data_IF_889457376549
#
_entry.id   IF_889457376549
#
_cell.length_a   1.000
_cell.length_b   1.000
_cell.length_c   1.000
_cell.angle_alpha   90.00
_cell.angle_beta   90.00
_cell.angle_gamma   90.00
#
_symmetry.space_group_name_H-M   'P 1'
#
loop_
_entity.id
_entity.type
_entity.pdbx_description
1 polymer ?
#
# COMPACT_ATOMS: atom_id res chain seq x y z
N UNK A 1 12.98 -3.00 12.74
CA UNK A 1 13.14 -1.59 12.54
C UNK A 1 12.64 -0.83 13.38
N UNK A 2 13.12 0.57 13.55
CA UNK A 2 12.71 1.41 14.79
C UNK A 2 11.67 2.78 13.59
N UNK A 3 10.72 2.74 14.28
CA UNK A 3 10.18 3.80 13.54
C UNK A 3 9.57 5.06 14.75
N UNK A 4 10.25 5.90 14.12
CA UNK A 4 9.97 7.48 14.60
C UNK A 4 9.25 8.45 14.15
N UNK A 5 8.35 9.23 14.77
CA UNK A 5 7.33 10.50 14.50
C UNK A 5 8.22 11.99 14.84
N UNK A 6 8.53 12.69 14.14
CA UNK A 6 9.33 13.59 14.03
C UNK A 6 8.33 14.76 14.76
N UNK A 7 6.97 14.53 15.08
CA UNK A 7 6.04 15.77 16.09
C UNK A 7 6.16 15.34 17.52
N UNK A 8 6.91 13.96 17.46
CA UNK A 8 7.44 13.67 18.94
C UNK A 8 8.78 14.17 19.22
N UNK A 9 8.98 14.98 18.54
CA UNK A 9 10.16 14.74 18.38
C UNK A 9 11.54 13.98 18.00
N UNK A 10 13.09 14.57 17.42
CA UNK A 10 14.02 13.68 17.32
C UNK A 10 14.62 13.26 18.39
N UNK A 11 14.77 11.75 18.20
CA UNK A 11 15.70 11.23 19.34
C UNK A 11 17.39 11.60 19.18
N UNK A 12 17.75 11.25 20.24
CA UNK A 12 19.12 12.01 20.65
C UNK A 12 20.36 11.03 20.01
N UNK A 13 20.14 9.91 19.79
CA UNK A 13 20.97 8.71 19.76
C UNK A 13 20.70 8.50 18.17
N UNK A 14 20.11 9.53 17.40
CA UNK A 14 20.01 9.13 15.82
C UNK A 14 21.77 8.85 15.42
N UNK A 15 22.06 8.05 14.53
CA UNK A 15 23.83 8.34 14.48
C UNK A 15 23.37 8.87 12.79
N UNK A 16 24.43 8.57 12.02
CA UNK A 16 24.87 9.12 10.77
C UNK A 16 23.86 8.27 9.74
N UNK A 17 23.21 8.74 8.68
CA UNK A 17 22.39 7.87 7.99
C UNK A 17 22.36 7.75 6.60
N UNK A 18 22.09 6.72 6.00
CA UNK A 18 21.86 6.46 4.23
C UNK A 18 20.32 6.74 4.30
N UNK A 19 19.88 7.52 3.90
CA UNK A 19 18.36 8.02 3.59
C UNK A 19 17.87 7.52 2.32
N UNK A 20 16.78 7.84 2.04
CA UNK A 20 15.92 7.73 0.69
C UNK A 20 14.00 8.59 1.25
N UNK A 21 13.58 9.38 0.62
CA UNK A 21 12.55 10.12 0.55
C UNK A 21 11.38 10.04 -0.07
N UNK A 22 10.41 9.62 0.05
CA UNK A 22 9.09 9.53 -0.47
C UNK A 22 7.77 8.91 0.26
N UNK A 23 6.66 9.32 -0.62
CA UNK A 23 5.17 8.63 -0.41
C UNK A 23 5.47 7.63 0.72
N UNK A 24 6.14 6.18 -0.43
CA UNK A 24 6.06 4.97 -0.70
C UNK A 24 5.10 4.31 -0.97
N UNK A 25 3.57 4.72 -1.34
CA UNK A 25 2.47 4.09 -1.38
C UNK A 25 2.45 2.76 -2.16
N UNK A 26 1.92 1.75 -1.82
CA UNK A 26 2.43 0.31 -2.35
C UNK A 26 3.59 -0.18 -1.99
N UNK A 27 4.39 0.45 -1.45
CA UNK A 27 6.11 -0.17 -1.14
C UNK A 27 6.51 -0.86 -2.84
N UNK A 28 6.05 -0.73 -4.00
CA UNK A 28 6.20 -1.82 -5.09
C UNK A 28 7.47 -2.27 -4.92
N UNK A 29 7.94 -2.56 -6.14
CA UNK A 29 9.21 -2.83 -6.58
C UNK A 29 10.11 -2.09 -6.81
N UNK A 30 9.49 -1.17 -7.52
CA UNK A 30 10.39 0.44 -7.93
C UNK A 30 10.89 0.89 -6.39
N UNK A 31 9.73 0.64 -5.41
CA UNK A 31 10.24 1.32 -4.20
C UNK A 31 11.13 -0.01 -3.51
N UNK A 32 11.06 -0.94 -3.44
CA UNK A 32 12.27 -2.19 -2.69
C UNK A 32 13.09 -1.86 -3.46
N UNK A 33 13.53 -1.60 -4.99
CA UNK A 33 14.75 -1.44 -5.13
C UNK A 33 15.80 -0.48 -4.84
N UNK A 34 14.70 0.89 -4.80
CA UNK A 34 15.09 1.90 -4.17
C UNK A 34 16.01 1.91 -3.02
N UNK A 35 15.34 1.62 -2.10
CA UNK A 35 15.35 0.60 -0.80
C UNK A 35 16.48 -0.32 -0.79
N UNK A 36 16.58 -1.25 -0.99
CA UNK A 36 17.62 -2.03 -1.28
C UNK A 36 19.33 -1.49 -1.34
N UNK A 37 19.17 -0.46 -2.39
CA UNK A 37 20.30 0.54 -2.40
C UNK A 37 20.47 1.20 -1.17
N UNK A 38 20.15 1.68 -0.64
CA UNK A 38 19.87 2.78 0.63
C UNK A 38 20.61 1.67 1.51
N UNK A 39 19.89 0.64 2.42
CA UNK A 39 20.61 -1.07 2.92
C UNK A 39 21.73 -1.34 2.89
N UNK A 40 21.82 -1.57 1.26
CA UNK A 40 23.72 -2.11 1.63
C UNK A 40 24.17 -1.20 1.22
N UNK A 41 23.88 0.37 0.96
CA UNK A 41 24.77 1.03 1.31
C UNK A 41 25.33 1.77 2.38
N UNK A 42 24.51 1.71 3.24
CA UNK A 42 24.28 1.99 5.10
C UNK A 42 25.13 0.59 5.46
N UNK A 43 24.88 -0.60 4.92
CA UNK A 43 25.88 -1.51 5.85
C UNK A 43 27.50 -1.53 5.22
N UNK A 44 27.64 -1.13 3.72
CA UNK A 44 28.89 -1.24 3.41
C UNK A 44 29.59 0.54 4.19
N UNK A 45 29.30 1.70 4.14
CA UNK A 45 29.70 2.31 4.58
C UNK A 45 29.48 2.11 6.51
N UNK A 46 29.03 1.56 7.48
CA UNK A 46 28.75 1.19 8.27
C UNK A 46 27.51 2.45 9.50
N UNK A 47 26.75 2.49 8.54
CA UNK A 47 25.75 3.79 8.79
C UNK A 47 24.38 3.27 8.97
N UNK A 48 23.56 3.77 9.48
CA UNK A 48 21.65 2.95 9.35
C UNK A 48 21.15 3.76 8.33
N UNK A 49 20.64 2.56 7.81
CA UNK A 49 19.59 3.05 6.80
C UNK A 49 18.24 3.65 7.30
N UNK A 50 17.97 4.75 6.98
CA UNK A 50 16.77 5.64 6.57
C UNK A 50 15.81 5.60 5.70
N UNK A 51 14.46 5.37 5.85
CA UNK A 51 13.24 6.02 4.97
C UNK A 51 12.67 6.92 5.72
N UNK A 52 12.52 8.11 4.95
CA UNK A 52 11.79 9.34 5.18
C UNK A 52 10.35 9.60 4.36
N UNK A 53 8.94 9.27 5.55
CA UNK A 53 8.08 9.00 4.61
C UNK A 53 6.83 10.12 5.66
N UNK A 54 5.81 9.92 5.01
CA UNK A 54 4.53 11.09 5.36
C UNK A 54 3.08 10.40 6.12
N UNK A 55 2.84 10.81 7.23
CA UNK A 55 2.00 10.27 7.29
C UNK A 55 0.65 10.38 7.17
N UNK A 56 0.50 10.97 6.33
CA UNK A 56 -0.80 11.79 4.86
C UNK A 56 -0.05 11.78 3.72
N UNK A 57 -1.35 11.76 2.64
CA UNK A 57 -0.49 12.45 1.22
C UNK A 57 -0.25 13.88 0.60
N UNK A 58 0.62 14.22 0.38
CA UNK A 58 1.46 15.99 0.28
C UNK A 58 0.37 16.38 -0.47
N UNK A 59 -1.00 15.86 -1.37
CA UNK A 59 -1.71 16.64 -1.97
C UNK A 59 -3.30 16.85 -1.18
N UNK A 60 -3.04 15.93 -0.45
CA UNK A 60 -4.01 15.99 0.56
C UNK A 60 -4.27 17.47 1.11
N UNK A 61 -3.13 17.86 1.47
CA UNK A 61 -2.87 18.88 2.19
C UNK A 61 -3.11 20.20 1.53
N UNK A 62 -1.95 20.02 0.36
CA UNK A 62 -2.32 20.91 -0.87
C UNK A 62 -3.78 21.88 -1.77
N UNK A 63 -4.54 19.82 -1.53
CA UNK A 63 -6.11 20.73 -2.76
C UNK A 63 -7.01 19.88 -1.71
N UNK A 64 -7.76 20.43 -1.21
CA UNK A 64 -8.41 20.46 -0.69
C UNK A 64 -9.75 19.27 -1.11
N UNK A 65 -9.84 19.43 -2.22
CA UNK A 65 -10.85 18.40 -2.87
C UNK A 65 -10.14 16.78 -3.28
N UNK A 66 -9.25 16.80 -3.18
CA UNK A 66 -8.44 15.49 -3.37
C UNK A 66 -8.38 14.66 -2.37
N UNK A 67 -9.25 13.27 -2.80
CA UNK A 67 -8.98 12.32 -2.24
C UNK A 67 -8.29 11.56 -2.63
N UNK A 68 -7.23 10.65 -1.48
CA UNK A 68 -6.14 9.64 -2.57
C UNK A 68 -6.79 8.48 -2.12
N UNK A 69 -6.61 7.59 -3.61
CA UNK A 69 -7.02 6.33 -3.37
C UNK A 69 -5.55 5.74 -2.99
N UNK A 70 -5.44 5.13 -1.47
CA UNK A 70 -3.76 4.62 -1.00
C UNK A 70 -3.99 3.11 -1.55
N UNK A 71 -2.89 2.58 -2.32
CA UNK A 71 -2.71 1.18 -2.11
C UNK A 71 -2.31 0.47 -0.63
N UNK A 72 -1.85 1.32 0.41
CA UNK A 72 -1.60 1.04 1.19
C UNK A 72 -2.21 2.30 2.40
N UNK A 73 -2.47 1.83 3.66
CA UNK A 73 -2.77 2.58 4.76
C UNK A 73 -1.39 2.60 5.79
N UNK A 74 -1.17 3.79 6.12
CA UNK A 74 0.46 4.14 6.80
C UNK A 74 0.76 2.50 7.81
N UNK A 75 0.07 2.07 8.57
CA UNK A 75 0.44 1.03 9.54
C UNK A 75 0.89 -0.09 8.40
N UNK A 76 0.06 -0.32 7.74
CA UNK A 76 0.32 -1.30 6.46
C UNK A 76 1.64 -0.60 5.84
N UNK A 77 1.86 0.13 5.56
CA UNK A 77 2.82 0.47 4.49
C UNK A 77 4.08 0.42 5.81
N UNK A 78 3.94 0.60 7.06
CA UNK A 78 5.46 0.52 7.79
C UNK A 78 5.52 -0.35 7.88
N UNK A 79 4.56 -1.61 8.34
CA UNK A 79 4.57 -3.24 8.31
C UNK A 79 5.07 -3.64 6.72
N UNK A 80 5.45 -3.61 5.70
CA UNK A 80 5.74 -3.60 4.44
C UNK A 80 7.14 -2.85 4.11
N UNK A 81 7.28 -2.00 4.81
CA UNK A 81 9.37 -1.06 5.00
C UNK A 81 9.55 -1.63 6.28
N UNK A 82 9.12 -2.20 7.08
CA UNK A 82 9.93 -3.40 7.81
C UNK A 82 10.80 -4.49 7.20
N UNK A 83 9.97 -5.23 6.31
CA UNK A 83 10.46 -6.47 5.65
C UNK A 83 11.46 -5.77 4.94
N UNK A 84 11.46 -4.74 4.54
CA UNK A 84 13.06 -4.00 3.61
C UNK A 84 14.64 -4.42 4.09
N UNK A 85 14.43 -4.63 5.77
CA UNK A 85 15.43 -4.33 6.21
C UNK A 85 16.03 -3.65 6.08
N UNK A 86 15.66 -2.65 6.36
CA UNK A 86 15.32 -0.73 6.50
C UNK A 86 16.09 -0.86 8.17
N UNK A 87 16.73 -0.22 9.04
CA UNK A 87 17.15 -0.03 10.42
C UNK A 87 16.08 0.82 10.90
N UNK A 88 15.57 2.39 10.31
CA UNK A 88 14.85 3.57 10.32
C UNK A 88 13.34 3.53 9.72
N UNK A 89 12.48 3.91 9.89
CA UNK A 89 11.52 4.71 8.98
C UNK A 89 10.78 6.00 9.79
N UNK A 90 11.53 7.15 9.56
CA UNK A 90 11.11 8.49 9.91
C UNK A 90 10.26 9.13 9.50
N UNK A 91 8.43 9.19 10.34
CA UNK A 91 7.50 9.69 9.53
C UNK A 91 7.48 11.23 9.83
N UNK A 92 7.27 11.92 9.04
CA UNK A 92 6.68 13.11 9.32
C UNK A 92 5.28 13.26 9.17
N UNK A 93 5.10 14.35 9.70
CA UNK A 93 3.42 15.25 9.44
C UNK A 93 3.67 15.74 8.20
N UNK A 94 2.89 15.94 7.18
CA UNK A 94 2.62 17.27 6.20
C UNK A 94 1.84 17.53 6.43
N UNK A 95 1.82 18.65 6.30
CA UNK A 95 1.10 20.26 6.88
C UNK A 95 1.55 21.23 6.10
N UNK A 96 0.72 22.27 6.62
CA UNK A 96 1.19 23.15 5.32
C UNK A 96 2.32 24.28 5.49
N UNK A 97 2.97 23.62 7.08
CA UNK A 97 3.75 24.75 6.69
C UNK A 97 5.55 23.30 6.60
N UNK A 98 5.53 22.88 6.34
CA UNK A 98 6.41 21.63 6.02
C UNK A 98 6.01 21.65 4.00
N UNK A 99 5.19 22.08 3.81
CA UNK A 99 5.03 22.16 2.16
C UNK A 99 5.24 23.23 1.62
N UNK A 100 5.75 24.50 2.61
CA UNK A 100 6.42 25.52 2.69
C UNK A 100 8.11 26.04 2.32
N UNK A 101 8.42 24.62 2.71
CA UNK A 101 9.85 24.82 2.83
C UNK A 101 10.45 24.53 1.62
N UNK A 102 11.36 25.15 1.04
CA UNK A 102 12.25 25.28 0.02
C UNK A 102 13.24 24.28 -0.30
N UNK A 103 13.24 23.63 -0.76
CA UNK A 103 14.43 22.17 -1.19
C UNK A 103 15.51 22.29 0.10
N UNK A 104 16.33 23.42 -0.43
CA UNK A 104 17.19 23.68 0.83
C UNK A 104 17.02 23.49 2.18
N UNK A 105 15.92 24.61 2.61
CA UNK A 105 15.98 24.78 3.81
C UNK A 105 14.99 23.09 4.39
N UNK A 106 14.48 22.26 3.41
CA UNK A 106 14.23 20.84 3.67
C UNK A 106 15.22 19.99 4.01
N UNK A 107 16.69 20.27 3.39
CA UNK A 107 17.36 19.20 3.32
C UNK A 107 18.20 20.00 4.31
N UNK A 108 18.21 20.63 4.86
CA UNK A 108 19.54 21.37 5.97
C UNK A 108 18.81 21.13 7.55
N UNK A 109 17.28 21.67 7.68
CA UNK A 109 16.60 21.42 8.68
C UNK A 109 16.43 20.66 9.21
N UNK A 110 15.51 18.99 8.16
CA UNK A 110 14.92 18.35 8.37
C UNK A 110 16.19 17.45 8.03
N UNK A 111 16.58 16.78 7.46
CA UNK A 111 17.78 16.01 6.86
C UNK A 111 18.93 15.61 7.82
N UNK A 112 19.79 17.22 7.74
CA UNK A 112 21.12 17.73 7.77
C UNK A 112 20.71 17.00 9.63
N UNK A 113 20.07 18.56 10.04
CA UNK A 113 20.60 19.03 11.66
C UNK A 113 19.14 17.70 12.69
N UNK A 114 18.04 17.39 11.55
CA UNK A 114 17.29 16.95 12.68
C UNK A 114 17.73 14.99 12.38
N UNK A 115 17.65 14.90 11.43
CA UNK A 115 18.01 13.49 10.63
C UNK A 115 19.30 12.31 10.91
N UNK A 116 20.22 13.28 10.59
CA UNK A 116 21.57 13.11 10.42
C UNK A 116 21.86 12.59 9.26
N UNK A 117 21.22 12.95 8.24
CA UNK A 117 21.27 12.39 7.04
C UNK A 117 22.77 12.11 6.30
N UNK A 118 23.69 11.41 5.98
CA UNK A 118 25.15 11.91 5.81
C UNK A 118 24.67 11.57 4.00
N UNK A 119 24.04 10.70 3.48
CA UNK A 119 24.13 10.44 2.11
C UNK A 119 22.16 9.94 1.97
N UNK A 120 22.08 10.86 0.59
CA UNK A 120 20.52 11.15 0.71
C UNK A 120 20.15 10.40 -1.40
N UNK A 121 19.93 9.06 -0.75
CA UNK A 121 19.32 8.57 -2.36
C UNK A 121 18.07 9.35 -2.99
N UNK A 122 17.79 9.67 -4.45
CA UNK A 122 16.56 10.08 -4.99
C UNK A 122 16.00 9.49 -5.79
N UNK A 123 14.65 8.91 -5.73
CA UNK A 123 14.26 8.30 -7.06
C UNK A 123 14.39 9.12 -8.49
N UNK A 124 14.40 8.50 -9.57
CA UNK A 124 14.57 9.43 -10.60
C UNK A 124 14.04 10.52 -11.18
N UNK A 125 12.34 10.26 -11.04
CA UNK A 125 11.41 11.37 -11.39
C UNK A 125 10.97 12.19 -9.70
N UNK A 126 11.93 11.76 -8.81
CA UNK A 126 11.06 12.30 -7.64
C UNK A 126 11.96 13.86 -7.08
N UNK A 127 11.02 14.42 -6.79
CA UNK A 127 11.18 15.78 -6.54
C UNK A 127 10.88 16.26 -5.36
N UNK A 128 11.05 17.37 -4.59
CA UNK A 128 10.21 17.93 -3.02
C UNK A 128 10.72 19.15 -2.76
N UNK A 129 10.46 20.26 -2.02
CA UNK A 129 10.43 21.39 -1.81
C UNK A 129 9.08 22.27 -2.28
N UNK A 130 9.12 23.24 -1.70
CA UNK A 130 7.80 24.36 -2.28
C UNK A 130 7.95 24.78 -3.97
N UNK A 131 6.74 23.64 -4.10
CA UNK A 131 6.26 24.37 -5.49
C UNK A 131 7.06 22.83 -6.89
N UNK A 132 8.51 22.21 -6.35
CA UNK A 132 9.35 21.47 -6.44
C UNK A 132 9.70 21.80 -7.62
N UNK A 133 10.32 23.10 -7.56
CA UNK A 133 10.96 23.83 -9.28
C UNK A 133 12.30 23.61 -9.13
N UNK A 134 13.05 22.87 -7.86
CA UNK A 134 14.42 22.29 -8.12
C UNK A 134 14.61 20.91 -8.61
N UNK A 135 15.60 20.28 -9.06
CA UNK A 135 15.63 19.17 -9.84
C UNK A 135 16.88 18.87 -9.05
N UNK A 136 17.54 17.48 -9.74
CA UNK A 136 18.61 16.47 -9.09
C UNK A 136 19.87 17.44 -8.99
N UNK A 137 19.99 17.98 -9.75
CA UNK A 137 21.58 19.05 -10.08
C UNK A 137 21.23 20.11 -8.57
N UNK A 138 20.23 20.67 -8.47
CA UNK A 138 19.83 21.74 -7.08
C UNK A 138 20.39 20.87 -5.87
N UNK A 139 19.68 19.49 -6.00
CA UNK A 139 20.11 18.67 -4.41
C UNK A 139 21.59 18.72 -4.44
N UNK A 140 22.30 18.05 -5.58
CA UNK A 140 23.20 18.35 -5.37
C UNK A 140 24.62 19.05 -5.05
N UNK A 141 23.96 20.35 -5.29
CA UNK A 141 24.30 21.06 -5.25
C UNK A 141 24.46 21.73 -3.39
N UNK A 142 23.39 21.47 -2.85
CA UNK A 142 22.81 21.68 -2.05
C UNK A 142 23.42 20.91 -0.45
N UNK A 143 23.33 19.93 -1.21
CA UNK A 143 24.34 18.62 -0.42
C UNK A 143 25.30 18.64 -0.11
N UNK A 144 26.22 19.14 -1.27
CA UNK A 144 27.61 19.49 -1.04
C UNK A 144 28.21 20.59 0.14
N UNK A 145 26.84 21.90 0.07
CA UNK A 145 27.39 23.13 0.84
C UNK A 145 27.40 22.17 2.45
N UNK A 146 26.33 21.40 2.42
CA UNK A 146 25.75 20.58 3.64
C UNK A 146 26.41 19.50 4.13
N UNK A 147 28.01 18.61 3.62
CA UNK A 147 28.45 17.71 3.54
C UNK A 147 27.61 16.26 3.20
N UNK A 148 26.44 16.60 2.44
CA UNK A 148 25.45 15.33 2.76
C UNK A 148 26.02 15.08 1.16
N UNK A 149 26.18 13.47 0.82
CA UNK A 149 26.00 13.15 -0.61
C UNK A 149 24.83 12.75 -1.43
N UNK A 150 24.59 13.17 -2.28
CA UNK A 150 22.82 13.16 -2.98
C UNK A 150 23.02 12.35 -4.45
N UNK A 151 22.72 11.16 -4.14
CA UNK A 151 23.19 10.01 -5.37
C UNK A 151 21.14 9.80 -6.16
N UNK A 152 21.63 9.63 -7.86
CA UNK A 152 19.95 9.47 -7.92
C UNK A 152 19.81 7.92 -8.23
N UNK A 153 18.83 7.43 -7.80
CA UNK A 153 18.50 5.97 -8.05
C UNK A 153 18.36 5.48 -9.57
N UNK A 154 18.78 4.60 -10.48
CA UNK A 154 18.08 4.18 -11.42
C UNK A 154 16.58 4.01 -11.37
N UNK A 155 15.87 3.88 -12.60
CA UNK A 155 14.50 3.45 -12.89
C UNK A 155 14.45 1.86 -12.23
N UNK A 156 13.37 1.33 -11.98
CA UNK A 156 13.17 0.09 -11.71
C UNK A 156 12.22 -0.38 -13.14
N UNK A 157 12.67 -1.76 -13.96
CA UNK A 157 11.84 -1.62 -15.19
C UNK A 157 10.89 -3.21 -14.46
N UNK A 158 10.24 -3.32 -15.13
CA UNK A 158 9.85 -4.57 -14.69
C UNK A 158 8.92 -5.29 -16.19
N UNK A 159 9.66 -6.30 -17.06
CA UNK A 159 9.21 -6.00 -18.65
C UNK A 159 9.23 -4.99 -19.14
N UNK A 160 10.00 -4.15 -19.19
CA UNK A 160 9.78 -2.86 -20.36
C UNK A 160 9.09 -1.30 -19.71
N UNK A 161 8.51 -1.66 -18.84
CA UNK A 161 7.37 -1.13 -18.13
C UNK A 161 7.75 -0.33 -16.85
N UNK A 162 8.18 1.29 -16.59
CA UNK A 162 8.34 1.65 -15.20
C UNK A 162 7.65 1.12 -14.06
N UNK A 163 7.99 0.77 -13.15
CA UNK A 163 6.95 0.61 -12.08
C UNK A 163 6.50 1.84 -11.23
N UNK A 164 5.62 2.13 -11.14
CA UNK A 164 5.25 3.04 -10.23
C UNK A 164 4.14 2.40 -9.32
N UNK A 165 3.65 3.91 -7.83
CA UNK A 165 2.53 3.49 -7.55
C UNK A 165 1.26 4.01 -8.13
N UNK A 166 1.26 4.48 -9.77
CA UNK A 166 0.22 5.03 -11.00
C UNK A 166 -0.26 3.74 -11.05
N UNK A 167 0.94 2.97 -11.72
CA UNK A 167 0.95 1.95 -12.74
C UNK A 167 0.39 0.70 -11.96
N UNK A 168 0.65 0.30 -10.60
CA UNK A 168 0.06 -0.26 -9.80
C UNK A 168 -1.42 0.17 -9.21
N UNK A 169 -1.71 1.31 -9.30
CA UNK A 169 -3.28 1.69 -8.81
C UNK A 169 -4.06 1.39 -10.21
N UNK A 170 -3.60 1.67 -11.13
CA UNK A 170 -4.14 1.05 -12.25
C UNK A 170 -4.72 -0.45 -13.09
N UNK A 171 -3.74 -0.93 -11.59
CA UNK A 171 -3.87 -2.53 -12.24
C UNK A 171 -4.88 -2.77 -11.35
N UNK A 172 -4.65 -2.50 -10.19
CA UNK A 172 -5.71 -2.32 -8.86
C UNK A 172 -6.97 -2.36 -9.16
N UNK A 173 -7.37 -1.15 -9.81
CA UNK A 173 -8.69 -0.62 -10.39
C UNK A 173 -9.07 -0.96 -11.51
N UNK A 174 -8.48 -1.73 -12.09
CA UNK A 174 -8.93 -2.50 -13.17
C UNK A 174 -9.62 -3.65 -12.72
N UNK A 175 -8.89 -4.49 -11.78
CA UNK A 175 -8.86 -5.64 -10.87
C UNK A 175 -8.08 -6.51 -11.75
N UNK A 176 -7.15 -6.33 -12.54
CA UNK A 176 -5.89 -6.92 -13.04
C UNK A 176 -4.81 -7.34 -12.12
N UNK A 177 -5.48 -8.53 -11.01
CA UNK A 177 -4.69 -8.86 -9.62
C UNK A 177 -3.11 -9.23 -9.97
N UNK A 178 -2.51 -10.25 -10.71
CA UNK A 178 -2.06 -10.96 -11.35
C UNK A 178 -0.82 -10.03 -11.93
N UNK A 179 -1.40 -8.75 -12.41
CA UNK A 179 0.03 -7.37 -12.68
C UNK A 179 0.11 -6.93 -11.93
N UNK A 180 -1.13 -6.40 -10.81
CA UNK A 180 -0.84 -5.80 -9.78
C UNK A 180 0.20 -6.30 -8.70
N UNK A 181 -0.20 -8.00 -8.49
CA UNK A 181 1.54 -8.38 -7.81
C UNK A 181 2.48 -8.47 -8.55
N UNK A 182 2.79 -8.66 -9.57
CA UNK A 182 4.12 -8.40 -10.30
C UNK A 182 4.25 -7.47 -9.91
N UNK A 183 4.01 -6.24 -10.26
CA UNK A 183 4.16 -4.73 -9.57
C UNK A 183 4.51 -4.83 -8.27
N UNK A 184 3.73 -4.92 -7.39
CA UNK A 184 3.66 -4.58 -6.21
C UNK A 184 4.75 -5.66 -5.52
N UNK A 185 5.13 -6.60 -6.02
CA UNK A 185 5.92 -7.79 -5.37
C UNK A 185 5.52 -8.68 -4.23
N UNK A 186 4.20 -8.64 -4.26
CA UNK A 186 3.48 -9.22 -3.33
C UNK A 186 1.62 -9.06 -3.69
N UNK A 187 0.72 -10.34 -3.49
CA UNK A 187 -0.85 -10.22 -3.24
C UNK A 187 -1.06 -8.93 -2.87
N UNK A 188 -1.76 -7.91 -3.50
CA UNK A 188 -2.71 -6.91 -2.88
C UNK A 188 -3.74 -7.37 -1.89
N UNK A 189 -3.52 -6.31 -0.93
CA UNK A 189 -4.13 -6.80 0.53
C UNK A 189 -5.23 -6.14 0.61
N UNK A 190 -6.17 -6.15 1.78
CA UNK A 190 -7.26 -5.31 1.93
C UNK A 190 -7.44 -5.89 3.71
N UNK A 191 -7.55 -5.21 4.18
CA UNK A 191 -8.17 -5.12 6.11
C UNK A 191 -9.00 -4.71 6.14
N UNK A 192 -9.90 -4.86 7.26
CA UNK A 192 -11.48 -4.45 7.55
C UNK A 192 -11.83 -5.06 8.79
N UNK A 193 -13.07 -4.89 9.39
CA UNK A 193 -13.61 -5.84 9.94
C UNK A 193 -15.00 -5.93 9.72
N UNK A 194 -15.33 -7.31 10.05
CA UNK A 194 -16.61 -7.73 9.61
C UNK A 194 -18.08 -7.18 10.49
N UNK A 195 -18.91 -6.86 9.67
CA UNK A 195 -19.77 -6.28 9.95
C UNK A 195 -21.18 -7.16 9.70
N UNK A 196 -22.52 -6.55 10.20
CA UNK A 196 -23.84 -7.28 9.55
C UNK A 196 -23.95 -6.98 8.07
N UNK A 197 -24.51 -7.96 7.41
CA UNK A 197 -24.97 -8.10 6.20
C UNK A 197 -26.54 -8.53 5.97
N UNK A 198 -26.84 -9.18 4.74
CA UNK A 198 -28.26 -9.33 4.77
C UNK A 198 -28.11 -10.78 4.43
N UNK A 199 -27.43 -11.41 4.81
CA UNK A 199 -27.17 -13.22 5.17
C UNK A 199 -27.41 -13.87 4.10
N UNK A 200 -27.87 -13.41 2.61
CA UNK A 200 -28.45 -14.10 1.46
C UNK A 200 -28.05 -15.53 0.91
N UNK A 201 -26.67 -15.11 0.82
CA UNK A 201 -25.47 -16.12 0.88
C UNK A 201 -25.50 -17.71 1.93
N UNK A 202 -26.01 -17.34 3.12
CA UNK A 202 -26.06 -18.41 4.09
C UNK A 202 -27.14 -19.49 3.86
N UNK A 203 -28.47 -18.95 2.61
CA UNK A 203 -29.27 -19.40 2.52
C UNK A 203 -29.19 -20.22 0.95
N UNK A 204 -27.93 -20.01 0.62
CA UNK A 204 -27.40 -20.76 -0.97
C UNK A 204 -26.62 -21.29 -0.41
N UNK A 205 -26.13 -21.84 0.60
CA UNK A 205 -24.74 -22.56 1.27
C UNK A 205 -23.79 -22.24 1.23
N UNK A 206 -23.90 -20.63 0.86
CA UNK A 206 -22.47 -19.72 0.87
C UNK A 206 -22.43 -18.50 1.59
N UNK A 207 -22.29 -18.88 2.79
CA UNK A 207 -22.09 -17.80 3.88
C UNK A 207 -21.10 -16.87 3.43
N UNK A 208 -21.00 -15.76 3.74
CA UNK A 208 -20.43 -14.39 3.24
C UNK A 208 -20.37 -13.44 4.96
N UNK A 209 -19.03 -13.06 4.63
CA UNK A 209 -18.36 -12.11 5.98
C UNK A 209 -18.59 -10.86 4.96
N UNK A 210 -19.40 -9.52 5.64
CA UNK A 210 -19.74 -8.23 5.31
C UNK A 210 -18.36 -7.54 5.60
N UNK A 211 -17.15 -7.34 4.81
CA UNK A 211 -16.29 -6.44 5.21
C UNK A 211 -16.49 -4.60 5.05
N UNK A 212 -15.88 -4.01 6.17
CA UNK A 212 -15.90 -2.58 6.43
C UNK A 212 -14.62 -2.16 6.54
N UNK A 213 -14.01 -1.36 5.70
CA UNK A 213 -12.76 -0.92 5.06
C UNK A 213 -12.43 -0.79 6.66
N UNK A 214 -11.20 -0.22 7.25
CA UNK A 214 -10.64 0.31 8.27
C UNK A 214 -10.44 1.72 7.84
N UNK A 215 -9.74 1.98 6.34
CA UNK A 215 -9.77 3.10 6.12
C UNK A 215 -10.20 3.11 4.49
N UNK A 216 -11.35 4.64 4.43
CA UNK A 216 -12.14 4.44 3.97
C UNK A 216 -11.24 5.49 2.25
N UNK A 217 -10.02 5.81 2.36
CA UNK A 217 -9.14 5.99 0.97
C UNK A 217 -8.88 5.01 0.69
N UNK A 218 -8.76 3.57 1.22
CA UNK A 218 -8.42 2.03 0.21
C UNK A 218 -9.27 2.43 -0.85
N UNK A 219 -8.04 2.27 -1.96
CA UNK A 219 -7.77 1.92 -3.03
C UNK A 219 -8.71 0.21 -2.95
N UNK A 220 -10.23 -0.02 -3.63
CA UNK A 220 -10.70 -0.82 -4.03
C UNK A 220 -10.60 -1.28 -5.63
N UNK A 221 -10.71 -2.54 -5.59
CA UNK A 221 -10.61 -2.96 -7.10
C UNK A 221 -11.72 -3.01 -7.79
N UNK A 222 -11.77 -2.89 -9.22
CA UNK A 222 -13.22 -2.79 -9.90
C UNK A 222 -14.51 -4.28 -9.25
N UNK A 223 -15.15 -3.94 -10.02
CA UNK A 223 -16.40 -4.88 -9.40
C UNK A 223 -16.39 -6.29 -10.11
N UNK A 224 -16.69 -7.60 -9.37
CA UNK A 224 -16.46 -8.83 -10.00
C UNK A 224 -15.99 -9.54 -8.59
N UNK A 225 -16.07 -11.07 -8.96
CA UNK A 225 -15.76 -12.41 -8.07
C UNK A 225 -14.09 -12.37 -8.74
N UNK A 226 -13.62 -12.37 -7.57
CA UNK A 226 -12.12 -12.39 -7.31
C UNK A 226 -12.01 -13.79 -6.26
N UNK A 227 -10.60 -14.60 -6.49
CA UNK A 227 -10.05 -15.70 -5.80
C UNK A 227 -9.16 -14.56 -4.59
N UNK A 228 -9.44 -15.41 -3.52
CA UNK A 228 -8.49 -14.81 -2.67
C UNK A 228 -8.06 -15.75 -1.38
N UNK A 229 -6.72 -15.23 -0.96
CA UNK A 229 -6.48 -15.76 0.54
C UNK A 229 -7.14 -14.54 1.57
N UNK A 230 -8.32 -15.53 2.56
CA UNK A 230 -8.08 -14.64 4.13
C UNK A 230 -7.54 -15.15 5.07
N UNK A 231 -7.16 -14.30 5.92
CA UNK A 231 -6.81 -14.32 7.40
C UNK A 231 -7.87 -13.78 8.51
N UNK A 232 -7.98 -14.54 9.34
CA UNK A 232 -8.73 -13.63 10.20
C UNK A 232 -8.16 -13.60 11.93
N UNK A 233 -8.42 -12.50 12.00
CA UNK A 233 -7.67 -11.79 14.01
C UNK A 233 -6.18 -12.31 13.45
N UNK A 234 -5.42 -12.65 14.88
CA UNK A 234 -3.70 -12.86 14.71
C UNK A 234 -3.29 -14.48 14.60
N UNK A 235 -4.36 -15.05 13.34
CA UNK A 235 -4.17 -16.59 13.11
C UNK A 235 -3.48 -16.40 12.09
N UNK A 236 -2.41 -17.36 12.40
CA UNK A 236 -1.23 -17.33 11.29
C UNK A 236 -1.82 -18.00 9.92
N UNK A 237 -2.54 -18.79 9.37
CA UNK A 237 -3.14 -19.42 8.51
C UNK A 237 -4.00 -18.40 7.98
N UNK A 238 -3.38 -18.20 6.27
CA UNK A 238 -4.42 -18.01 5.39
C UNK A 238 -5.44 -19.05 4.78
N UNK A 239 -6.40 -18.97 4.67
CA UNK A 239 -7.71 -19.62 4.01
C UNK A 239 -8.06 -19.39 3.15
N UNK A 240 -8.22 -20.25 1.94
CA UNK A 240 -8.68 -19.60 0.21
C UNK A 240 -10.32 -18.98 0.37
N UNK A 241 -10.67 -18.14 -0.19
CA UNK A 241 -11.87 -17.93 -0.64
C UNK A 241 -12.29 -17.19 -1.59
N UNK A 242 -13.54 -16.62 -1.70
CA UNK A 242 -13.64 -16.08 -3.04
C UNK A 242 -14.45 -14.76 -2.44
N UNK A 243 -14.16 -13.57 -2.89
CA UNK A 243 -15.06 -12.21 -2.50
C UNK A 243 -15.34 -11.93 -3.99
N UNK A 244 -16.70 -10.99 -3.48
CA UNK A 244 -17.43 -10.69 -4.68
C UNK A 244 -17.27 -9.35 -3.89
N UNK A 245 -16.81 -8.53 -4.87
CA UNK A 245 -16.54 -6.38 -4.66
C UNK A 245 -17.99 -6.20 -5.79
N UNK A 246 -18.98 -5.51 -4.69
CA UNK A 246 -20.47 -5.07 -5.94
C UNK A 246 -20.77 -3.71 -5.61
N UNK A 247 -21.55 -3.03 -5.99
CA UNK A 247 -21.85 -1.72 -6.29
C UNK A 247 -23.50 -1.82 -5.41
N UNK A 248 -23.96 -1.59 -4.76
CA UNK A 248 -25.37 -1.23 -4.38
C UNK A 248 -25.92 0.17 -4.30
N UNK A 249 -27.06 0.60 -5.53
CA UNK A 249 -28.02 1.84 -4.57
C UNK A 249 -28.18 2.02 -3.16
N UNK A 250 -28.15 3.17 -3.22
CA UNK A 250 -28.13 3.89 -1.76
C UNK A 250 -28.98 5.30 -2.26
N UNK A 251 -29.57 5.67 -1.29
CA UNK A 251 -30.47 6.84 -1.20
C UNK A 251 -29.25 8.43 -1.67
N UNK A 252 -28.04 7.54 -1.49
CA UNK A 252 -26.77 8.56 -1.11
C UNK A 252 -25.99 8.58 -2.30
N UNK A 253 -26.16 7.58 -3.41
CA UNK A 253 -25.57 7.29 -4.32
C UNK A 253 -25.12 6.05 -4.49
N UNK A 254 -23.63 5.17 -5.08
CA UNK A 254 -23.29 3.72 -5.19
C UNK A 254 -22.38 3.67 -3.89
N UNK A 255 -22.69 2.23 -2.77
CA UNK A 255 -21.79 2.03 -2.09
C UNK A 255 -21.69 0.61 -2.16
N UNK A 256 -20.16 0.39 -2.37
CA UNK A 256 -19.30 -0.39 -2.94
C UNK A 256 -19.73 -1.60 -1.34
N UNK A 257 -20.20 -2.38 -1.83
CA UNK A 257 -20.11 -3.56 -0.96
C UNK A 257 -18.95 -5.20 -1.13
N UNK A 258 -18.16 -5.03 0.06
CA UNK A 258 -17.25 -6.11 0.04
C UNK A 258 -17.73 -7.11 0.65
N UNK A 259 -17.87 -8.26 -0.06
CA UNK A 259 -18.42 -9.94 0.40
C UNK A 259 -17.96 -11.06 0.65
N UNK A 260 -16.65 -11.58 1.41
CA UNK A 260 -16.23 -12.95 1.23
C UNK A 260 -16.74 -13.91 1.34
N UNK A 261 -16.81 -15.31 1.24
CA UNK A 261 -16.76 -16.29 1.17
C UNK A 261 -15.75 -17.04 1.67
N UNK A 262 -15.24 -18.07 3.11
CA UNK A 262 -14.51 -18.72 2.83
C UNK A 262 -14.72 -19.83 3.01
N UNK A 263 -13.90 -21.11 2.28
CA UNK A 263 -13.56 -21.59 1.45
C UNK A 263 -13.76 -22.53 3.04
N UNK A 264 -14.23 -23.58 3.52
CA UNK A 264 -14.36 -24.71 5.13
C UNK A 264 -13.83 -23.96 6.07
N UNK A 265 -14.67 -23.20 6.05
CA UNK A 265 -14.82 -22.82 7.42
C UNK A 265 -15.86 -22.36 8.23
N UNK A 266 -16.13 -22.95 9.55
CA UNK A 266 -17.44 -22.87 10.23
C UNK A 266 -16.97 -22.18 11.56
N UNK A 267 -17.48 -20.89 11.38
CA UNK A 267 -17.33 -20.48 13.06
C UNK A 267 -18.07 -18.47 12.76
N UNK A 268 -18.46 -18.12 13.89
CA UNK A 268 -18.88 -16.76 14.10
C UNK A 268 -17.60 -15.72 13.61
N UNK A 269 -17.76 -14.68 12.41
CA UNK A 269 -16.79 -13.62 11.66
C UNK A 269 -17.01 -12.25 12.73
N UNK A 270 -18.63 -12.05 13.47
CA UNK A 270 -18.87 -10.51 13.38
C UNK A 270 -18.14 -10.35 14.08
N UNK A 271 -17.50 -9.02 14.04
CA UNK A 271 -17.05 -7.42 14.98
C UNK A 271 -15.14 -8.35 14.83
N UNK A 272 -14.68 -9.50 13.90
CA UNK A 272 -13.24 -9.84 14.17
C UNK A 272 -12.61 -8.84 12.66
N UNK A 273 -11.60 -8.74 13.11
CA UNK A 273 -10.24 -8.27 11.91
C UNK A 273 -10.22 -9.02 11.03
N UNK A 274 -10.75 -9.13 9.55
CA UNK A 274 -10.00 -9.54 8.53
C UNK A 274 -9.09 -9.13 7.56
N UNK A 275 -7.82 -9.88 7.25
CA UNK A 275 -6.95 -9.56 5.92
C UNK A 275 -7.61 -10.45 4.72
N UNK A 276 -7.48 -9.84 3.79
CA UNK A 276 -7.83 -10.25 2.41
C UNK A 276 -7.08 -10.23 1.05
N UNK A 277 -6.13 -11.04 1.09
CA UNK A 277 -5.33 -10.90 -0.35
C UNK A 277 -5.52 -11.43 -1.70
N UNK A 278 -5.68 -10.56 -2.54
CA UNK A 278 -5.87 -10.89 -3.76
C UNK A 278 -5.38 -11.76 -4.28
N UNK A 279 -5.57 -12.74 -5.22
CA UNK A 279 -4.89 -13.62 -5.99
C UNK A 279 -5.09 -13.59 -7.73
N UNK A 280 -6.39 -13.84 -8.18
CA UNK A 280 -7.13 -13.13 -9.30
C UNK A 280 -8.29 -13.01 -9.28
N UNK A 281 -8.94 -11.86 -10.60
CA UNK A 281 -10.21 -11.80 -10.77
C UNK A 281 -10.85 -12.89 -11.80
N UNK A 282 -11.76 -13.61 -11.09
CA UNK A 282 -13.09 -14.93 -11.59
C UNK A 282 -13.46 -14.53 -12.70
N UNK A 283 -13.84 -13.83 -12.09
CA UNK A 283 -15.41 -12.91 -13.63
C UNK A 283 -16.43 -11.54 -12.71
N UNK A 284 -16.18 -10.94 -14.10
CA UNK A 284 -17.04 -9.86 -13.63
C UNK A 284 -18.09 -10.10 -13.00
N UNK A 285 -18.92 -8.96 -12.19
CA UNK A 285 -20.01 -8.97 -11.28
C UNK A 285 -21.45 -8.96 -12.43
N UNK A 286 -22.58 -9.86 -12.21
CA UNK A 286 -23.36 -10.18 -13.19
C UNK A 286 -24.76 -10.73 -12.53
N UNK A 287 -25.99 -9.84 -13.22
CA UNK A 287 -27.32 -10.32 -12.26
C UNK A 287 -27.73 -12.06 -12.66
N UNK A 288 -28.58 -12.58 -11.60
CA UNK A 288 -29.00 -13.72 -12.41
C UNK A 288 -30.65 -13.75 -11.80
N UNK A 289 -31.37 -14.43 -12.89
CA UNK A 289 -32.62 -14.70 -13.05
C UNK A 289 -33.16 -15.63 -11.62
N UNK A 290 -32.70 -16.30 -11.27
CA UNK A 290 -33.02 -17.21 -10.37
C UNK A 290 -31.91 -17.71 -9.08
N UNK A 291 -32.23 -17.61 -7.68
CA UNK A 291 -31.06 -17.97 -6.82
C UNK A 291 -30.54 -19.15 -6.66
N UNK A 292 -31.46 -20.10 -7.86
CA UNK A 292 -30.92 -21.40 -7.97
C UNK A 292 -29.79 -21.44 -8.95
N UNK A 293 -29.62 -20.14 -10.29
CA UNK A 293 -28.82 -20.18 -11.21
C UNK A 293 -27.69 -19.10 -10.05
N UNK A 294 -27.85 -18.61 -9.22
CA UNK A 294 -26.99 -18.24 -8.38
C UNK A 294 -26.00 -18.82 -7.35
N UNK A 295 -26.74 -19.84 -7.01
CA UNK A 295 -25.98 -20.80 -5.90
C UNK A 295 -24.89 -21.59 -7.00
N UNK A 296 -25.71 -22.11 -8.28
CA UNK A 296 -25.00 -23.08 -9.76
C UNK A 296 -23.61 -22.05 -9.94
N UNK A 297 -24.12 -20.84 -10.11
CA UNK A 297 -22.71 -20.37 -10.29
C UNK A 297 -21.80 -19.84 -9.38
N UNK A 298 -21.81 -20.04 -7.86
CA UNK A 298 -21.11 -19.86 -6.82
C UNK A 298 -20.70 -20.89 -6.88
N UNK A 299 -21.26 -22.32 -7.10
CA UNK A 299 -20.30 -23.73 -7.02
C UNK A 299 -19.12 -23.31 -8.24
N UNK A 300 -19.44 -23.33 -9.04
CA UNK A 300 -18.50 -23.34 -10.49
C UNK A 300 -17.55 -22.36 -10.37
N UNK A 301 -17.53 -21.11 -9.73
CA UNK A 301 -16.47 -20.04 -9.07
C UNK A 301 -15.78 -20.81 -7.99
N UNK A 302 -15.97 -21.56 -6.95
CA UNK A 302 -15.48 -21.52 -6.00
C UNK A 302 -14.49 -23.21 -6.33
N UNK A 303 -14.99 -23.93 -7.52
CA UNK A 303 -14.37 -24.78 -8.10
C UNK A 303 -13.20 -24.57 -8.90
N UNK A 304 -12.93 -23.16 -9.83
CA UNK A 304 -12.49 -22.62 -10.69
C UNK A 304 -10.90 -21.87 -10.06
N UNK A 305 -11.32 -21.47 -8.70
CA UNK A 305 -10.72 -21.45 -7.63
C UNK A 305 -9.79 -22.25 -7.13
N UNK A 306 -10.52 -23.41 -6.75
CA UNK A 306 -9.56 -24.71 -5.98
C UNK A 306 -8.65 -24.84 -7.49
N UNK A 307 -9.38 -25.20 -8.35
CA UNK A 307 -8.46 -25.95 -9.56
C UNK A 307 -7.34 -25.18 -10.07
N UNK A 308 -7.69 -23.86 -9.61
CA UNK A 308 -5.98 -22.74 -10.14
C UNK A 308 -5.20 -22.51 -8.72
N UNK A 309 -5.74 -22.81 -7.41
CA UNK A 309 -4.88 -22.89 -6.38
C UNK A 309 -4.40 -23.69 -5.77
N UNK A 310 -4.49 -24.91 -5.90
CA UNK A 310 -4.12 -26.44 -5.84
C UNK A 310 -2.69 -26.49 -6.73
N UNK A 311 -2.65 -26.07 -8.23
CA UNK A 311 -1.75 -26.02 -8.95
C UNK A 311 -0.63 -24.85 -8.76
N UNK A 312 -0.42 -24.44 -8.10
CA UNK A 312 0.60 -23.44 -7.58
C UNK A 312 1.02 -23.57 -6.14
#
# INVERSE_FOLDING_TARGET
MRTIYLQKGCPADLAASVATIGFFDGVHRGHQFLISHVVETAREEGRQSMIITFDQHPREVLHADYQPRLLTPLQEKLYLLERTGVDVVAVLHFDAALSQLSAHDFMHDLLQERLHVAKLFIGYDHRFGHNRAEGFADYVAYGREMGMEVVQNPVFELEGVNVSSTVCRRHVAAGEMEAASRCLGYPYRMGGRVVAGFQEGRKLGFPTANIQLADPRRLVPASGVYAVRVKVGDEATWRLGMMNIGTRPTFGGEKVSLEVHIFDFAGDLYGCQVEVAFLRRVREERKFASPEELAAQLARDKQTILDACCLS
#
